data_IF_492348265658
#
_entry.id   IF_492348265658
#
_cell.length_a   1.000
_cell.length_b   1.000
_cell.length_c   1.000
_cell.angle_alpha   90.00
_cell.angle_beta   90.00
_cell.angle_gamma   90.00
#
_symmetry.space_group_name_H-M   'P 1'
#
loop_
_entity.id
_entity.type
_entity.pdbx_description
1 polymer ?
#
# COMPACT_ATOMS: atom_id res chain seq x y z
N UNK A 1 -7.05 4.69 -28.53
CA UNK A 1 -6.08 3.83 -27.44
C UNK A 1 -6.54 4.77 -26.20
N UNK A 2 -5.98 4.01 -24.93
CA UNK A 2 -6.14 4.79 -23.83
C UNK A 2 -4.65 5.19 -23.64
N UNK A 3 -4.79 7.05 -23.64
CA UNK A 3 -3.72 7.77 -23.59
C UNK A 3 -3.03 7.60 -21.83
N UNK A 4 -1.56 7.62 -22.17
CA UNK A 4 -0.89 7.19 -20.85
C UNK A 4 -1.09 7.80 -19.46
N UNK A 5 -1.97 9.04 -20.05
CA UNK A 5 -1.98 9.95 -18.76
C UNK A 5 -3.27 9.08 -18.15
N UNK A 6 -3.98 8.85 -18.41
CA UNK A 6 -5.09 7.43 -18.08
C UNK A 6 -4.82 6.34 -17.45
N UNK A 7 -3.59 6.08 -17.80
CA UNK A 7 -2.93 4.86 -17.19
C UNK A 7 -2.29 5.22 -16.03
N UNK A 8 -1.61 6.23 -16.00
CA UNK A 8 -1.20 6.39 -14.25
C UNK A 8 -2.04 6.67 -13.60
N UNK A 9 -3.38 7.37 -14.14
CA UNK A 9 -4.31 7.67 -13.11
C UNK A 9 -5.52 6.49 -12.52
N UNK A 10 -4.88 5.57 -13.17
CA UNK A 10 -5.77 4.32 -13.11
C UNK A 10 -5.17 3.61 -11.94
N UNK A 11 -3.39 3.39 -12.29
CA UNK A 11 -2.31 2.84 -11.69
C UNK A 11 -1.92 3.33 -10.09
N UNK A 12 -2.27 5.05 -10.14
CA UNK A 12 -2.37 5.23 -8.55
C UNK A 12 -4.13 4.78 -7.62
N UNK A 13 -4.86 4.97 -8.73
CA UNK A 13 -6.13 4.19 -7.85
C UNK A 13 -5.74 2.82 -7.02
N UNK A 14 -5.28 2.30 -8.19
CA UNK A 14 -4.95 0.86 -7.41
C UNK A 14 -3.86 0.84 -6.69
N UNK A 15 -3.00 1.71 -6.50
CA UNK A 15 -2.51 1.85 -5.65
C UNK A 15 -2.68 2.21 -4.15
N UNK A 16 -3.60 3.40 -4.64
CA UNK A 16 -3.98 3.51 -3.08
C UNK A 16 -5.12 2.92 -2.35
N UNK A 17 -6.02 2.10 -3.32
CA UNK A 17 -7.02 0.82 -2.81
C UNK A 17 -5.86 -0.43 -1.98
N UNK A 18 -4.78 -0.22 -2.99
CA UNK A 18 -3.53 -1.65 -1.97
C UNK A 18 -3.64 -1.26 -0.75
N UNK A 19 -2.92 0.31 -0.95
CA UNK A 19 -2.74 0.77 0.38
C UNK A 19 -3.94 0.86 1.64
N UNK A 20 -4.90 1.22 1.14
CA UNK A 20 -6.48 1.11 2.64
C UNK A 20 -6.05 -0.48 2.71
N UNK A 21 -6.80 -1.75 1.57
CA UNK A 21 -6.59 -2.79 2.28
C UNK A 21 -5.62 -3.01 2.86
N UNK A 22 -4.40 -2.47 2.93
CA UNK A 22 -3.35 -3.14 3.67
C UNK A 22 -3.37 -2.94 5.27
N UNK A 23 -3.81 -1.40 5.04
CA UNK A 23 -4.19 -0.35 6.30
C UNK A 23 -5.36 -1.30 7.28
N UNK A 24 -6.27 -1.60 6.50
CA UNK A 24 -7.89 -2.63 7.57
C UNK A 24 -7.23 -3.70 8.03
N UNK A 25 -6.37 -4.52 7.09
CA UNK A 25 -5.36 -5.52 7.37
C UNK A 25 -4.77 -5.44 8.76
N UNK A 26 -3.90 -4.63 8.68
CA UNK A 26 -3.29 -4.18 9.99
C UNK A 26 -4.22 -3.72 11.28
N UNK A 27 -4.81 -3.12 11.07
CA UNK A 27 -5.82 -2.67 11.87
C UNK A 27 -6.84 -3.53 12.60
N UNK A 28 -7.00 -4.96 11.72
CA UNK A 28 -7.17 -5.98 12.15
C UNK A 28 -6.59 -6.92 13.29
N UNK A 29 -5.31 -6.79 12.45
CA UNK A 29 -4.12 -7.06 13.75
C UNK A 29 -4.07 -6.41 14.21
N UNK A 30 -3.96 -5.47 15.14
CA UNK A 30 -4.00 -4.44 16.37
C UNK A 30 -5.04 -4.79 17.26
N UNK A 31 -6.15 -5.23 16.87
CA UNK A 31 -7.63 -5.06 16.89
C UNK A 31 -7.75 -6.69 17.99
N UNK A 32 -6.65 -7.79 17.33
CA UNK A 32 -6.35 -9.29 17.70
C UNK A 32 -5.49 -8.97 18.91
N UNK A 33 -4.68 -8.21 19.44
CA UNK A 33 -3.61 -8.14 20.36
C UNK A 33 -4.63 -7.72 20.75
N UNK A 34 -5.66 -6.23 20.95
CA UNK A 34 -6.50 -5.93 21.94
C UNK A 34 -6.79 -6.73 21.99
N UNK A 35 -7.39 -7.92 21.84
CA UNK A 35 -8.40 -9.11 22.01
C UNK A 35 -7.83 -10.02 23.19
N UNK A 36 -6.69 -10.58 23.09
CA UNK A 36 -5.40 -11.53 23.56
C UNK A 36 -5.60 -10.96 24.70
N UNK A 37 -4.98 -9.39 24.66
CA UNK A 37 -4.29 -8.99 26.01
C UNK A 37 -5.77 -8.65 27.32
N UNK A 38 -7.08 -8.39 26.31
CA UNK A 38 -8.30 -8.64 27.19
C UNK A 38 -8.04 -10.03 27.71
N UNK A 39 -8.25 -11.14 27.31
CA UNK A 39 -8.35 -12.37 27.67
C UNK A 39 -6.66 -12.26 28.79
N UNK A 40 -5.82 -12.15 28.81
CA UNK A 40 -5.06 -12.59 29.39
C UNK A 40 -5.21 -11.39 31.04
N UNK A 41 -5.52 -9.85 30.49
CA UNK A 41 -5.95 -9.33 32.17
C UNK A 41 -7.54 -9.79 32.64
N UNK A 42 -8.08 -10.19 31.77
CA UNK A 42 -9.29 -11.19 32.20
C UNK A 42 -8.87 -12.64 33.20
N UNK A 43 -8.23 -12.95 32.82
CA UNK A 43 -7.79 -14.17 33.47
C UNK A 43 -6.68 -14.34 34.83
N UNK A 44 -6.10 -13.28 34.65
CA UNK A 44 -5.22 -12.77 35.60
C UNK A 44 -5.72 -11.64 37.00
N UNK A 45 -7.16 -11.34 36.62
CA UNK A 45 -8.30 -10.59 38.11
C UNK A 45 -8.83 -11.88 38.21
N UNK A 46 -9.19 -12.87 37.63
CA UNK A 46 -10.36 -13.86 37.73
C UNK A 46 -8.76 -15.21 38.93
N UNK A 47 -7.96 -15.02 38.84
CA UNK A 47 -6.99 -15.58 39.34
C UNK A 47 -6.74 -15.00 40.86
N UNK A 48 -6.77 -13.92 40.70
CA UNK A 48 -6.54 -13.42 41.89
C UNK A 48 -7.70 -13.50 43.01
N UNK A 49 -9.04 -13.14 42.36
CA UNK A 49 -9.94 -13.31 43.25
C UNK A 49 -10.63 -15.42 43.69
N UNK A 50 -9.71 -15.77 42.88
CA UNK A 50 -9.86 -17.21 43.07
C UNK A 50 -8.36 -17.78 44.34
N UNK A 51 -7.48 -16.69 44.55
CA UNK A 51 -6.92 -16.64 45.58
C UNK A 51 -7.04 -16.21 46.78
N UNK A 52 -8.09 -14.94 46.83
CA UNK A 52 -8.63 -14.26 47.65
C UNK A 52 -10.13 -15.56 48.65
N UNK A 53 -10.60 -16.21 47.71
CA UNK A 53 -11.60 -16.84 47.73
C UNK A 53 -11.50 -18.52 48.03
N UNK A 54 -10.97 -19.25 48.57
CA UNK A 54 -10.59 -20.81 48.19
C UNK A 54 -12.20 -21.59 47.68
N UNK A 55 -13.30 -21.05 48.04
CA UNK A 55 -14.15 -21.90 47.84
C UNK A 55 -14.91 -21.52 45.63
N UNK A 56 -14.46 -20.64 45.19
CA UNK A 56 -13.66 -20.29 44.04
C UNK A 56 -12.88 -21.09 43.14
N UNK A 57 -11.97 -21.56 43.58
CA UNK A 57 -10.97 -22.55 43.25
C UNK A 57 -11.34 -23.41 41.90
N UNK A 58 -12.24 -24.34 42.13
CA UNK A 58 -12.56 -25.50 41.38
C UNK A 58 -13.65 -24.59 40.23
N UNK A 59 -14.17 -23.55 40.19
CA UNK A 59 -14.50 -22.63 38.88
C UNK A 59 -13.39 -21.96 38.06
N UNK A 60 -12.41 -21.26 39.03
CA UNK A 60 -11.42 -20.93 38.17
C UNK A 60 -10.85 -21.86 37.46
N UNK A 61 -10.73 -23.13 37.36
CA UNK A 61 -9.81 -23.82 36.95
C UNK A 61 -10.91 -24.49 35.34
N UNK A 62 -12.00 -24.40 35.65
CA UNK A 62 -12.67 -24.42 34.22
C UNK A 62 -12.96 -22.78 33.53
N UNK A 63 -12.81 -21.90 33.95
CA UNK A 63 -12.40 -20.42 33.64
C UNK A 63 -11.84 -20.39 32.68
N UNK A 64 -10.85 -20.57 33.77
CA UNK A 64 -9.10 -20.88 33.03
C UNK A 64 -8.67 -21.59 31.41
N UNK A 65 -9.62 -22.79 31.56
CA UNK A 65 -9.27 -23.48 30.69
C UNK A 65 -9.50 -23.11 29.13
N UNK A 66 -11.06 -22.54 29.34
CA UNK A 66 -11.72 -21.59 28.37
C UNK A 66 -11.20 -20.89 27.99
N UNK A 67 -10.27 -19.54 28.72
CA UNK A 67 -9.54 -18.56 28.76
C UNK A 67 -8.76 -18.81 27.80
N UNK A 68 -7.60 -19.62 28.43
CA UNK A 68 -6.74 -20.55 27.56
C UNK A 68 -6.85 -21.09 25.87
N UNK A 69 -8.20 -21.59 25.95
CA UNK A 69 -8.62 -22.34 24.07
C UNK A 69 -9.09 -20.83 23.68
N UNK A 70 -9.69 -20.06 23.68
CA UNK A 70 -10.11 -18.23 23.70
C UNK A 70 -8.99 -17.86 23.03
N UNK A 71 -8.04 -17.34 24.14
CA UNK A 71 -6.52 -16.73 23.69
C UNK A 71 -5.93 -17.74 22.86
N UNK A 72 -5.85 -18.79 22.70
CA UNK A 72 -5.13 -19.89 21.43
C UNK A 72 -6.20 -19.38 20.26
N UNK A 73 -7.27 -19.53 20.04
CA UNK A 73 -8.29 -19.39 18.66
C UNK A 73 -7.96 -17.92 18.14
N UNK A 74 -7.57 -16.96 19.31
CA UNK A 74 -7.17 -15.20 18.63
C UNK A 74 -5.91 -15.54 17.76
N UNK A 75 -4.70 -16.35 18.69
CA UNK A 75 -3.51 -16.32 18.53
C UNK A 75 -3.65 -17.02 17.05
N UNK A 76 -4.00 -17.98 16.85
CA UNK A 76 -4.00 -18.95 15.51
C UNK A 76 -4.74 -18.54 14.64
N UNK A 77 -5.76 -17.41 14.76
CA UNK A 77 -6.26 -16.13 13.50
C UNK A 77 -5.18 -15.38 13.62
N UNK A 78 -4.83 -14.55 14.37
CA UNK A 78 -4.06 -13.06 14.34
C UNK A 78 -2.38 -14.02 13.28
N UNK A 79 -2.24 -14.98 13.69
CA UNK A 79 -1.13 -15.54 12.75
C UNK A 79 -1.33 -15.99 11.32
N UNK A 80 -2.42 -16.21 10.86
CA UNK A 80 -3.39 -16.29 9.73
C UNK A 80 -3.07 -15.49 9.09
N UNK A 81 -3.79 -13.95 10.20
CA UNK A 81 -3.87 -12.82 9.13
C UNK A 81 -2.84 -12.38 8.86
N UNK A 82 -1.60 -12.82 9.33
CA UNK A 82 -0.29 -12.02 9.23
C UNK A 82 0.16 -12.52 7.62
N UNK A 83 -0.11 -13.95 7.13
CA UNK A 83 0.34 -14.13 5.93
C UNK A 83 -0.93 -14.03 4.77
N UNK A 84 -2.10 -12.86 5.61
CA UNK A 84 -2.92 -12.06 4.50
C UNK A 84 -1.99 -10.22 4.39
N UNK A 85 -1.03 -9.97 5.22
CA UNK A 85 -0.83 -8.64 5.32
C UNK A 85 0.29 -8.77 4.84
N UNK A 86 1.39 -9.56 4.85
CA UNK A 86 2.73 -9.86 4.04
C UNK A 86 2.17 -9.88 2.04
N UNK A 87 1.05 -11.07 1.98
CA UNK A 87 0.31 -11.28 0.62
C UNK A 87 -0.07 -9.39 0.24
N UNK A 88 -0.97 -8.97 1.27
CA UNK A 88 -1.12 -7.16 0.79
C UNK A 88 0.12 -6.21 0.40
N UNK A 89 1.40 -6.88 1.37
CA UNK A 89 2.57 -5.86 0.91
C UNK A 89 2.77 -6.13 -0.31
N UNK A 90 3.17 -7.08 -0.56
CA UNK A 90 3.90 -8.04 -2.16
C UNK A 90 2.95 -7.13 -2.98
N UNK A 91 1.65 -7.55 -2.64
CA UNK A 91 0.56 -7.05 -3.87
C UNK A 91 0.60 -5.24 -4.03
N UNK A 92 1.02 -4.41 -2.55
CA UNK A 92 1.22 -3.12 -3.17
C UNK A 92 2.85 -2.63 -3.92
N UNK A 93 3.37 -4.09 -3.59
CA UNK A 93 4.73 -3.51 -4.14
C UNK A 93 4.66 -3.35 -5.40
N UNK A 94 4.10 -4.75 -6.06
CA UNK A 94 3.90 -5.30 -7.48
C UNK A 94 3.03 -3.57 -8.32
N UNK A 95 2.06 -3.12 -7.08
CA UNK A 95 0.81 -2.09 -8.22
C UNK A 95 2.03 -0.76 -7.85
N UNK A 96 3.01 -0.46 -7.26
CA UNK A 96 3.96 0.65 -7.39
C UNK A 96 5.21 0.57 -8.43
N UNK A 97 5.44 -0.74 -8.59
CA UNK A 97 6.03 -1.13 -9.51
C UNK A 97 5.48 -0.89 -10.54
N UNK A 98 4.05 -1.32 -10.97
CA UNK A 98 3.38 -0.87 -12.09
C UNK A 98 2.94 0.55 -12.51
N UNK A 99 2.94 1.45 -11.70
CA UNK A 99 2.82 2.26 -11.54
C UNK A 99 4.03 3.31 -12.03
N UNK A 100 4.94 2.87 -11.81
CA UNK A 100 6.31 3.54 -11.91
C UNK A 100 6.26 3.39 -13.46
N UNK A 101 6.60 2.03 -14.06
CA UNK A 101 6.47 2.11 -15.50
C UNK A 101 5.51 2.56 -16.00
N UNK A 102 4.42 3.00 -15.99
CA UNK A 102 3.81 3.75 -16.35
C UNK A 102 4.28 5.15 -16.77
N UNK A 103 4.76 6.13 -15.51
CA UNK A 103 5.21 7.08 -15.18
C UNK A 103 6.78 7.27 -16.26
N UNK A 104 7.33 6.36 -15.84
CA UNK A 104 8.48 6.14 -16.93
C UNK A 104 8.26 6.53 -18.30
N UNK A 105 7.21 5.31 -18.71
CA UNK A 105 6.37 5.43 -20.22
C UNK A 105 6.02 7.24 -20.69
N UNK A 106 5.62 7.84 -19.97
CA UNK A 106 5.06 9.26 -20.09
C UNK A 106 6.16 9.94 -20.09
N UNK A 107 7.06 9.86 -19.03
CA UNK A 107 8.16 10.58 -19.34
C UNK A 107 9.11 10.52 -20.38
N UNK A 108 9.14 9.06 -20.86
CA UNK A 108 10.06 9.34 -22.59
C UNK A 108 9.40 9.72 -23.36
N UNK A 109 7.98 9.83 -23.11
CA UNK A 109 6.71 10.27 -24.39
C UNK A 109 6.98 11.57 -24.59
N UNK A 110 6.95 12.22 -23.30
CA UNK A 110 7.11 14.11 -23.31
C UNK A 110 8.66 14.49 -23.44
N UNK A 111 9.46 13.57 -23.35
CA UNK A 111 10.89 13.74 -24.02
C UNK A 111 11.25 13.70 -25.15
N UNK A 112 10.29 12.85 -26.31
CA UNK A 112 9.61 12.59 -27.33
C UNK A 112 9.70 13.91 -28.27
N UNK A 113 8.57 13.86 -27.65
CA UNK A 113 7.54 15.42 -28.04
C UNK A 113 8.29 16.31 -28.16
N UNK A 114 9.17 16.49 -27.09
CA UNK A 114 9.73 18.01 -26.10
C UNK A 114 11.04 18.14 -27.50
N UNK A 115 11.75 16.94 -27.78
CA UNK A 115 12.77 16.75 -28.57
C UNK A 115 12.41 16.83 -29.92
N UNK A 116 11.19 16.40 -30.87
CA UNK A 116 10.34 17.01 -31.77
C UNK A 116 9.94 18.04 -32.31
N UNK A 117 9.78 18.67 -31.13
CA UNK A 117 9.10 20.45 -31.14
C UNK A 117 10.44 21.55 -31.26
N UNK A 118 11.16 20.61 -31.17
CA UNK A 118 12.42 22.07 -30.71
C UNK A 118 13.59 21.19 -32.17
N UNK A 119 13.14 20.44 -32.13
CA UNK A 119 13.97 20.05 -33.95
C UNK A 119 13.13 20.77 -35.15
N UNK A 120 11.84 20.94 -35.04
CA UNK A 120 11.05 21.88 -35.87
C UNK A 120 10.79 23.18 -35.69
N UNK A 121 11.28 23.94 -34.31
CA UNK A 121 11.62 25.38 -34.29
C UNK A 121 12.95 25.24 -34.51
N UNK A 122 13.80 24.51 -34.72
CA UNK A 122 15.55 24.85 -35.21
C UNK A 122 15.08 24.52 -36.87
N UNK A 123 14.47 23.90 -37.08
CA UNK A 123 14.25 23.76 -39.03
C UNK A 123 13.71 24.99 -39.19
N UNK A 124 12.61 25.57 -38.75
CA UNK A 124 12.17 26.80 -39.15
C UNK A 124 12.94 27.93 -38.86
N UNK A 125 13.49 28.04 -38.06
CA UNK A 125 14.90 29.41 -37.87
C UNK A 125 15.67 29.39 -38.59
N UNK A 126 16.43 28.03 -39.06
CA UNK A 126 17.50 27.96 -40.20
C UNK A 126 16.89 28.42 -41.67
N UNK A 127 15.41 27.92 -41.68
CA UNK A 127 14.83 28.37 -43.06
C UNK A 127 14.62 29.80 -43.20
N UNK A 128 14.11 30.64 -42.10
CA UNK A 128 14.51 31.99 -41.57
C UNK A 128 15.83 32.64 -42.13
N UNK A 129 16.79 32.00 -41.28
CA UNK A 129 18.28 32.69 -41.64
C UNK A 129 18.98 32.62 -43.28
N UNK A 130 18.28 31.95 -43.59
CA UNK A 130 18.77 31.11 -45.22
C UNK A 130 17.88 32.33 -46.07
N UNK A 131 17.00 32.72 -45.61
CA UNK A 131 15.47 33.23 -46.75
C UNK A 131 16.17 35.02 -46.42
N UNK A 132 16.89 35.33 -44.85
CA UNK A 132 17.17 36.65 -45.22
C UNK A 132 18.77 36.68 -45.64
N UNK A 133 19.66 35.68 -45.34
CA UNK A 133 21.19 36.10 -46.05
C UNK A 133 20.86 35.94 -47.80
N UNK A 134 20.57 35.44 -48.26
CA UNK A 134 20.13 35.45 -49.84
C UNK A 134 19.20 36.48 -50.42
N UNK A 135 18.87 37.72 -49.38
CA UNK A 135 18.25 39.04 -49.62
C UNK A 135 19.03 39.99 -49.47
N UNK A 136 19.87 39.36 -48.46
CA UNK A 136 21.16 40.73 -48.21
C UNK A 136 22.52 40.45 -49.24
N UNK A 137 22.40 39.57 -49.64
CA UNK A 137 23.38 38.69 -50.87
C UNK A 137 22.98 39.39 -52.57
N UNK A 138 21.85 39.51 -52.47
CA UNK A 138 21.30 39.82 -54.05
C UNK A 138 21.08 41.53 -54.31
N UNK A 139 21.72 42.40 -53.83
CA UNK A 139 21.91 43.47 -53.27
C UNK A 139 22.85 44.49 -53.81
#
# INVERSE_FOLDING_TARGET
MKTVSTLIRLSKLEVDNRRRLLADLLEQDAAFDRAIDRVDTELDTERQKARETPEYGAGFVAYAKHAASRRKALVDRKAALAVDIDTARDRLAEAFEEQKKYEITAERQEEEETAEENKREQQDLDELGLQTHSRNTGR
#
